data_IF_618020541709
#
_entry.id   IF_618020541709
#
_cell.length_a   1.000
_cell.length_b   1.000
_cell.length_c   1.000
_cell.angle_alpha   90.00
_cell.angle_beta   90.00
_cell.angle_gamma   90.00
#
_symmetry.space_group_name_H-M   'P 1'
#
loop_
_entity.id
_entity.type
_entity.pdbx_description
1 polymer ?
#
# COMPACT_ATOMS: atom_id res chain seq x y z
N UNK A 1 -1.88 -1.80 -17.56
CA UNK A 1 -0.65 -2.39 -16.74
C UNK A 1 -1.32 -1.65 -15.01
N UNK A 2 -0.83 -0.87 -15.06
CA UNK A 2 -0.76 -0.12 -13.82
C UNK A 2 -2.09 0.07 -13.32
N UNK A 3 -3.62 -0.28 -14.14
CA UNK A 3 -4.60 -0.55 -13.72
C UNK A 3 -5.14 -2.01 -13.01
N UNK A 4 -4.12 -2.68 -13.56
CA UNK A 4 -4.19 -3.94 -12.95
C UNK A 4 -3.44 -4.27 -11.71
N UNK A 5 -2.25 -3.50 -11.06
CA UNK A 5 -1.91 -2.92 -10.07
C UNK A 5 -2.86 -2.30 -8.78
N UNK A 6 -3.23 -1.49 -9.47
CA UNK A 6 -4.66 -0.56 -8.57
C UNK A 6 -5.60 -1.39 -8.01
N UNK A 7 -6.60 -2.00 -9.13
CA UNK A 7 -7.39 -2.97 -9.07
C UNK A 7 -6.75 -4.24 -7.83
N UNK A 8 -5.63 -4.69 -7.92
CA UNK A 8 -5.35 -5.95 -6.54
C UNK A 8 -5.31 -5.24 -5.79
N UNK A 9 -4.60 -3.46 -5.51
CA UNK A 9 -4.85 -2.88 -4.22
C UNK A 9 -6.09 -2.83 -3.67
N UNK A 10 -6.68 -2.47 -4.66
CA UNK A 10 -8.15 -2.38 -4.64
C UNK A 10 -9.33 -3.58 -4.14
N UNK A 11 -9.07 -4.86 -4.72
CA UNK A 11 -9.65 -5.81 -4.47
C UNK A 11 -9.06 -7.27 -3.54
N UNK A 12 -8.55 -6.74 -2.25
CA UNK A 12 -8.26 -7.17 -0.59
C UNK A 12 -8.00 -8.56 -0.87
N UNK A 13 -7.56 -8.26 -1.89
CA UNK A 13 -6.26 -10.15 -2.24
C UNK A 13 -5.20 -10.36 -1.34
N UNK A 14 -5.64 -11.39 -0.64
CA UNK A 14 -3.58 -11.49 0.11
C UNK A 14 -2.57 -11.50 -0.91
N UNK A 15 -3.10 -12.62 -2.03
CA UNK A 15 -1.59 -12.83 -2.90
C UNK A 15 -2.19 -12.54 -4.32
N UNK A 16 -0.97 -11.79 -4.63
CA UNK A 16 -1.04 -11.29 -6.11
C UNK A 16 -1.00 -12.51 -6.96
N UNK A 17 -1.24 -13.95 -6.55
CA UNK A 17 -1.17 -15.22 -7.67
C UNK A 17 -2.57 -15.49 -7.65
N UNK A 18 -3.51 -15.11 -6.83
CA UNK A 18 -4.75 -15.45 -6.65
C UNK A 18 -5.53 -14.66 -7.45
N UNK A 19 -5.03 -13.39 -7.31
CA UNK A 19 -5.73 -12.34 -8.12
C UNK A 19 -5.89 -11.87 -9.05
N UNK A 20 -4.47 -13.04 -9.55
CA UNK A 20 -4.22 -13.17 -11.30
C UNK A 20 -4.69 -14.81 -11.55
N UNK A 21 -5.37 -15.27 -11.14
CA UNK A 21 -5.89 -16.39 -11.62
C UNK A 21 -7.88 -16.22 -11.37
N UNK A 22 -7.98 -15.40 -10.81
CA UNK A 22 -9.28 -15.11 -10.30
C UNK A 22 -9.80 -13.53 -10.92
N UNK A 23 -9.00 -13.25 -11.15
CA UNK A 23 -9.36 -11.55 -11.71
C UNK A 23 -8.66 -11.30 -13.36
N UNK A 24 -7.37 -11.81 -13.05
CA UNK A 24 -7.15 -11.52 -14.50
C UNK A 24 -7.20 -12.35 -15.50
N UNK A 25 -6.89 -13.54 -15.22
CA UNK A 25 -7.23 -15.17 -15.71
C UNK A 25 -8.88 -14.96 -16.43
N UNK A 26 -9.83 -14.30 -15.71
CA UNK A 26 -10.99 -14.31 -15.96
C UNK A 26 -11.65 -13.07 -16.74
N UNK A 27 -11.37 -11.73 -16.76
CA UNK A 27 -11.57 -10.75 -16.89
C UNK A 27 -10.59 -10.09 -18.53
N UNK A 28 -9.54 -10.52 -17.70
CA UNK A 28 -8.41 -9.50 -19.16
C UNK A 28 -7.86 -11.19 -20.32
N UNK A 29 -8.16 -12.38 -20.11
CA UNK A 29 -7.96 -12.97 -21.12
C UNK A 29 -8.10 -12.82 -22.43
N UNK A 30 -9.62 -12.53 -22.49
CA UNK A 30 -10.71 -12.51 -23.39
C UNK A 30 -10.12 -11.14 -24.25
N UNK A 31 -9.54 -10.27 -23.41
CA UNK A 31 -9.15 -9.48 -24.33
C UNK A 31 -7.55 -9.17 -24.56
N UNK A 32 -6.78 -9.97 -23.99
CA UNK A 32 -5.35 -9.87 -23.88
C UNK A 32 -4.88 -11.27 -23.66
N UNK A 33 -5.00 -12.34 -24.68
CA UNK A 33 -4.70 -13.78 -24.74
C UNK A 33 -3.47 -13.97 -24.83
N UNK A 34 -2.08 -13.24 -25.21
CA UNK A 34 -0.97 -13.27 -25.30
C UNK A 34 0.16 -12.35 -24.33
N UNK A 35 -0.82 -11.17 -23.68
CA UNK A 35 0.20 -10.82 -22.75
C UNK A 35 -0.30 -10.89 -21.30
N UNK A 36 -0.93 -11.80 -20.87
CA UNK A 36 -1.35 -12.55 -19.08
C UNK A 36 -0.74 -13.35 -19.04
N UNK A 37 0.78 -13.34 -19.34
CA UNK A 37 1.41 -15.19 -18.64
C UNK A 37 1.52 -14.52 -17.56
N UNK A 38 0.97 -14.82 -16.71
CA UNK A 38 1.77 -14.31 -14.84
C UNK A 38 3.39 -13.79 -14.90
N UNK A 39 4.16 -14.82 -15.56
CA UNK A 39 5.20 -14.89 -15.68
C UNK A 39 5.69 -12.68 -16.07
N UNK A 40 5.09 -12.97 -17.18
CA UNK A 40 5.22 -11.43 -17.95
C UNK A 40 4.93 -10.49 -16.67
N UNK A 41 3.43 -10.86 -16.28
CA UNK A 41 2.76 -9.37 -15.48
C UNK A 41 3.67 -9.44 -14.24
N UNK A 42 4.21 -10.50 -13.88
CA UNK A 42 5.60 -9.98 -13.17
C UNK A 42 6.64 -9.56 -13.18
N UNK A 43 7.06 -9.42 -14.37
CA UNK A 43 8.32 -8.93 -14.58
C UNK A 43 7.91 -7.52 -14.86
N UNK A 44 6.87 -6.89 -15.20
CA UNK A 44 6.35 -5.82 -15.85
C UNK A 44 5.84 -5.00 -14.51
N UNK A 45 5.36 -6.17 -13.67
CA UNK A 45 5.31 -5.45 -12.28
C UNK A 45 6.71 -4.75 -11.14
N UNK A 46 7.69 -5.59 -11.75
CA UNK A 46 9.02 -4.96 -11.19
C UNK A 46 9.22 -4.10 -12.06
N UNK A 47 9.24 -3.99 -13.08
CA UNK A 47 9.25 -2.70 -14.27
C UNK A 47 8.50 -1.35 -13.49
N UNK A 48 6.90 -1.60 -13.43
CA UNK A 48 6.36 -0.22 -12.98
C UNK A 48 6.19 0.38 -11.58
N UNK A 49 7.07 -0.07 -10.77
CA UNK A 49 7.22 0.10 -9.64
C UNK A 49 8.32 1.37 -9.89
N UNK A 50 9.11 1.28 -10.31
CA UNK A 50 10.19 2.38 -10.48
C UNK A 50 9.68 3.32 -10.54
N UNK A 51 8.95 3.67 -11.95
CA UNK A 51 8.18 4.59 -12.25
C UNK A 51 6.94 5.08 -11.98
N UNK A 52 6.13 4.59 -10.94
CA UNK A 52 5.39 4.98 -10.15
C UNK A 52 6.36 5.15 -8.91
N UNK A 53 7.35 4.97 -8.38
CA UNK A 53 8.13 5.32 -7.23
C UNK A 53 8.90 7.56 -7.86
N UNK A 54 9.27 6.74 -9.11
CA UNK A 54 9.71 8.00 -9.80
C UNK A 54 8.46 8.86 -9.76
N UNK A 55 7.51 9.04 -10.20
CA UNK A 55 6.32 9.79 -10.14
C UNK A 55 5.96 10.37 -8.92
N UNK A 56 5.86 9.51 -7.84
CA UNK A 56 5.73 9.76 -6.36
C UNK A 56 6.51 10.80 -5.78
N UNK A 57 7.92 10.45 -6.09
CA UNK A 57 9.00 11.47 -5.66
C UNK A 57 8.75 12.64 -6.31
N UNK A 58 8.64 12.71 -7.85
CA UNK A 58 8.42 13.91 -8.47
C UNK A 58 7.28 15.03 -8.06
N UNK A 59 5.98 14.07 -7.59
CA UNK A 59 4.87 14.72 -6.92
C UNK A 59 5.12 15.22 -5.23
N UNK A 60 6.44 14.69 -4.87
CA UNK A 60 6.14 15.49 -3.26
C UNK A 60 6.95 16.99 -3.35
N UNK A 61 5.78 17.28 -2.99
CA UNK A 61 6.52 19.11 -2.69
C UNK A 61 7.92 18.85 -1.92
N UNK A 62 8.72 19.68 -2.14
CA UNK A 62 9.76 20.22 -1.29
C UNK A 62 9.26 20.86 0.06
N UNK A 63 10.01 19.71 0.81
CA UNK A 63 9.76 20.07 2.53
C UNK A 63 10.19 21.09 2.88
N UNK A 64 9.92 22.40 2.91
CA UNK A 64 10.33 23.49 2.89
C UNK A 64 10.76 24.24 4.79
N UNK A 65 10.91 23.08 5.46
CA UNK A 65 11.09 22.97 6.62
C UNK A 65 10.55 21.71 7.36
N UNK A 66 9.79 21.29 8.76
CA UNK A 66 9.46 20.08 9.18
C UNK A 66 8.40 19.75 8.95
N UNK A 67 8.61 18.27 8.29
CA UNK A 67 7.22 18.09 7.80
C UNK A 67 7.18 17.08 9.01
N UNK A 68 5.56 17.36 9.57
CA UNK A 68 5.05 16.65 10.79
C UNK A 68 4.26 15.85 9.82
N UNK A 69 4.46 14.37 10.16
CA UNK A 69 2.95 13.62 9.81
C UNK A 69 2.16 13.64 10.69
N UNK A 70 1.26 13.73 10.52
CA UNK A 70 0.75 14.01 11.47
C UNK A 70 -0.34 13.12 11.77
N UNK A 71 0.22 11.39 12.83
CA UNK A 71 -0.63 10.35 13.56
C UNK A 71 -1.63 11.21 14.19
N UNK A 72 -3.00 11.40 13.57
CA UNK A 72 -4.41 11.34 14.31
C UNK A 72 -4.20 10.76 15.20
N UNK A 73 -4.17 11.18 16.58
CA UNK A 73 -4.24 10.35 17.74
C UNK A 73 -5.79 9.22 17.09
N UNK A 74 -5.26 8.01 17.32
CA UNK A 74 -6.10 7.21 16.72
C UNK A 74 -7.32 7.17 18.57
N UNK A 75 -8.06 7.81 18.18
CA UNK A 75 -8.94 7.64 19.60
C UNK A 75 -9.65 6.47 19.54
N UNK A 76 -9.19 4.60 20.08
CA UNK A 76 -8.89 4.39 21.15
C UNK A 76 -10.29 3.70 21.73
N UNK A 77 -11.16 3.70 21.10
CA UNK A 77 -12.48 3.54 21.94
C UNK A 77 -11.95 2.13 22.44
N UNK A 78 -12.13 1.97 24.19
CA UNK A 78 -11.72 0.58 24.82
C UNK A 78 -9.93 0.83 24.74
N UNK A 79 -9.41 2.12 26.10
CA UNK A 79 -8.41 1.64 26.23
C UNK A 79 -7.70 0.10 27.37
N UNK A 80 -8.15 -0.79 27.07
CA UNK A 80 -8.28 -1.47 28.00
C UNK A 80 -6.92 -2.33 27.39
N UNK A 81 -5.97 -1.90 26.24
CA UNK A 81 -4.61 -2.37 26.14
C UNK A 81 -3.84 -1.37 26.53
N UNK A 82 -3.87 -0.28 26.79
CA UNK A 82 -3.01 0.98 27.14
C UNK A 82 -2.07 0.77 28.32
N UNK A 83 -2.55 -0.58 29.39
CA UNK A 83 -1.67 -1.14 30.57
C UNK A 83 -1.05 -1.76 30.00
N UNK A 84 -0.72 -2.51 28.88
CA UNK A 84 -0.08 -4.19 28.55
C UNK A 84 0.84 -3.29 27.75
N UNK A 85 0.73 -2.06 27.32
CA UNK A 85 2.37 -1.67 26.50
C UNK A 85 2.93 -0.88 27.71
N UNK A 86 3.75 -1.16 27.99
CA UNK A 86 5.04 -0.61 28.99
C UNK A 86 6.08 0.37 28.10
N UNK A 87 6.24 -0.33 27.12
CA UNK A 87 7.24 0.48 26.05
C UNK A 87 6.76 2.41 26.07
N UNK A 88 5.94 2.66 26.61
CA UNK A 88 5.57 4.46 26.47
C UNK A 88 5.46 4.98 27.56
N UNK A 89 5.87 4.46 28.73
CA UNK A 89 5.94 4.89 29.99
C UNK A 89 6.65 6.21 30.77
N UNK A 90 7.84 6.54 29.86
CA UNK A 90 8.73 7.35 29.57
C UNK A 90 8.68 8.77 29.43
N UNK A 91 7.40 8.49 28.45
CA UNK A 91 6.98 9.90 27.57
C UNK A 91 5.74 10.77 28.43
N UNK A 92 4.91 9.96 29.96
CA UNK A 92 4.25 10.04 30.85
C UNK A 92 4.78 11.34 31.52
N UNK A 93 5.31 12.81 30.99
CA UNK A 93 5.36 13.75 31.98
C UNK A 93 5.66 14.99 31.60
N UNK A 94 4.97 15.40 30.72
CA UNK A 94 4.23 17.34 30.77
C UNK A 94 2.82 17.44 30.83
N UNK A 95 2.41 17.55 32.19
CA UNK A 95 1.97 18.27 32.53
C UNK A 95 0.46 19.40 32.53
N UNK A 96 -0.36 19.12 33.14
CA UNK A 96 -1.34 19.72 33.72
C UNK A 96 -0.88 21.24 33.53
#
# INVERSE_FOLDING_TARGET
>A
MITIVIAFYQSWYRDFKTYDIHFVCLCLTNEFPELVSYTQILKFMQGVLIPLRSYLTHRQVRLTGIAFIDSSKLQVYHNLCILRHQVFKVYRRVKK
#
